data_IF_394179602941
#
_entry.id   IF_394179602941
#
_cell.length_a   1.000
_cell.length_b   1.000
_cell.length_c   1.000
_cell.angle_alpha   90.00
_cell.angle_beta   90.00
_cell.angle_gamma   90.00
#
_symmetry.space_group_name_H-M   'P 1'
#
loop_
_entity.id
_entity.type
_entity.pdbx_description
1 polymer ?
#
# COMPACT_ATOMS: atom_id res chain seq x y z
N UNK A 1 -31.78 -13.86 -11.79
CA UNK A 1 -30.30 -13.65 -11.94
C UNK A 1 -29.63 -12.18 -12.14
N UNK A 2 -28.50 -11.65 -12.20
CA UNK A 2 -27.96 -10.74 -12.47
C UNK A 2 -28.52 -9.94 -13.60
N UNK A 3 -28.90 -10.45 -14.74
CA UNK A 3 -29.59 -10.83 -15.82
C UNK A 3 -30.40 -9.72 -15.92
N UNK A 4 -31.22 -10.46 -14.85
CA UNK A 4 -33.04 -9.96 -14.87
C UNK A 4 -33.10 -8.83 -14.21
N UNK A 5 -32.13 -8.24 -13.05
CA UNK A 5 -32.13 -6.97 -12.46
C UNK A 5 -31.34 -5.71 -13.39
N UNK A 6 -30.28 -5.91 -14.32
CA UNK A 6 -29.79 -4.93 -15.23
C UNK A 6 -30.69 -5.07 -16.95
N UNK A 7 -31.34 -5.78 -16.81
CA UNK A 7 -32.61 -6.15 -17.90
C UNK A 7 -31.63 -6.25 -19.12
N UNK A 8 -30.60 -7.52 -19.32
CA UNK A 8 -29.63 -7.45 -20.19
C UNK A 8 -29.56 -8.75 -20.02
N UNK A 9 -29.25 -9.47 -21.42
CA UNK A 9 -28.98 -10.59 -21.84
C UNK A 9 -27.72 -11.06 -21.05
N UNK A 10 -27.82 -12.49 -20.77
CA UNK A 10 -26.52 -13.30 -20.19
C UNK A 10 -25.48 -12.98 -19.88
N UNK A 11 -25.04 -13.00 -21.18
CA UNK A 11 -23.86 -12.40 -22.89
C UNK A 11 -23.41 -10.89 -22.39
N UNK A 12 -24.39 -10.06 -22.42
CA UNK A 12 -24.29 -8.88 -21.97
C UNK A 12 -23.91 -8.68 -20.67
N UNK A 13 -24.72 -9.34 -19.60
CA UNK A 13 -24.12 -9.24 -18.19
C UNK A 13 -22.61 -9.70 -18.17
N UNK A 14 -22.35 -10.50 -18.65
CA UNK A 14 -20.82 -11.16 -18.14
C UNK A 14 -19.74 -10.15 -19.08
N UNK A 15 -20.00 -9.78 -19.91
CA UNK A 15 -19.43 -8.32 -20.95
C UNK A 15 -19.31 -7.44 -20.24
N UNK A 16 -20.46 -7.24 -19.07
CA UNK A 16 -20.66 -5.87 -18.26
C UNK A 16 -19.33 -6.09 -17.19
N UNK A 17 -19.36 -7.41 -16.52
CA UNK A 17 -18.80 -7.77 -15.31
C UNK A 17 -17.40 -7.54 -15.25
N UNK A 18 -16.87 -8.36 -16.83
CA UNK A 18 -15.35 -8.12 -17.38
C UNK A 18 -14.87 -7.06 -17.52
N UNK A 19 -15.97 -6.04 -18.01
CA UNK A 19 -15.76 -4.35 -18.06
C UNK A 19 -15.48 -3.98 -16.36
N UNK A 20 -16.37 -3.97 -15.69
CA UNK A 20 -16.62 -3.82 -14.32
C UNK A 20 -15.11 -4.10 -14.16
N UNK A 21 -14.29 -5.60 -13.83
CA UNK A 21 -13.31 -5.89 -13.25
C UNK A 21 -11.87 -5.18 -13.71
N UNK A 22 -11.92 -5.14 -14.92
CA UNK A 22 -11.20 -4.31 -15.63
C UNK A 22 -10.62 -2.72 -15.15
N UNK A 23 -11.64 -2.34 -14.74
CA UNK A 23 -11.72 -0.90 -14.77
C UNK A 23 -11.69 -0.74 -13.29
N UNK A 24 -12.03 -1.29 -12.28
CA UNK A 24 -11.54 -1.04 -10.87
C UNK A 24 -10.32 -1.72 -10.42
N UNK A 25 -9.82 -2.26 -11.45
CA UNK A 25 -8.26 -3.38 -11.31
C UNK A 25 -8.69 -3.98 -10.07
N UNK A 26 -9.57 -4.66 -9.78
CA UNK A 26 -10.16 -6.04 -9.14
C UNK A 26 -9.50 -7.17 -9.66
N UNK A 27 -8.99 -7.98 -8.64
CA UNK A 27 -8.34 -9.38 -8.62
C UNK A 27 -9.89 -10.08 -8.26
N UNK A 28 -10.43 -10.53 -9.60
CA UNK A 28 -11.88 -11.87 -9.59
C UNK A 28 -11.37 -12.94 -9.90
N UNK A 29 -11.77 -13.84 -10.30
CA UNK A 29 -12.06 -15.02 -11.09
C UNK A 29 -13.73 -15.21 -11.54
N UNK A 30 -13.75 -15.37 -12.71
CA UNK A 30 -14.71 -15.70 -12.98
C UNK A 30 -14.84 -16.87 -14.19
N UNK A 31 -15.63 -17.96 -13.26
CA UNK A 31 -16.28 -19.43 -13.28
C UNK A 31 -17.28 -19.62 -14.62
N UNK A 32 -17.56 -18.97 -15.34
CA UNK A 32 -18.15 -19.08 -16.94
C UNK A 32 -19.09 -20.30 -17.04
N UNK A 33 -18.29 -21.69 -16.42
CA UNK A 33 -18.93 -22.84 -17.01
C UNK A 33 -20.57 -22.95 -15.51
N UNK A 34 -20.12 -22.31 -14.45
CA UNK A 34 -21.18 -21.96 -13.13
C UNK A 34 -22.35 -20.93 -13.12
N UNK A 35 -21.28 -19.92 -13.60
CA UNK A 35 -22.07 -18.66 -14.03
C UNK A 35 -21.74 -17.98 -12.25
N UNK A 36 -20.56 -18.70 -11.63
CA UNK A 36 -19.94 -17.79 -10.38
C UNK A 36 -18.62 -16.43 -10.87
N UNK A 37 -19.02 -15.72 -9.72
CA UNK A 37 -17.48 -14.42 -9.71
C UNK A 37 -17.37 -14.86 -8.72
N UNK A 38 -16.16 -15.00 -8.39
CA UNK A 38 -15.02 -15.09 -6.96
C UNK A 38 -14.20 -14.22 -7.45
N UNK A 39 -14.91 -12.59 -6.09
CA UNK A 39 -13.58 -11.93 -6.17
C UNK A 39 -12.78 -12.09 -5.14
N UNK A 40 -10.96 -11.60 -6.15
CA UNK A 40 -10.20 -12.07 -5.19
C UNK A 40 -10.05 -10.80 -3.24
N UNK A 41 -10.50 -11.89 -2.31
CA UNK A 41 -10.33 -10.80 -1.33
C UNK A 41 -8.70 -10.98 -1.25
N UNK A 42 -8.35 -9.62 -1.38
CA UNK A 42 -6.96 -9.10 -0.84
C UNK A 42 -7.14 -8.88 0.60
N UNK A 43 -7.25 -10.39 0.87
CA UNK A 43 -7.03 -10.45 2.85
C UNK A 43 -5.29 -10.12 2.68
N UNK A 44 -4.85 -9.05 3.56
CA UNK A 44 -3.35 -8.83 3.50
C UNK A 44 -3.26 -9.93 5.00
N UNK A 45 -2.07 -10.27 4.65
CA UNK A 45 -1.74 -11.30 6.07
C UNK A 45 -1.46 -10.40 6.36
N UNK A 46 -1.63 -10.82 7.66
CA UNK A 46 -1.42 -10.42 9.10
C UNK A 46 0.28 -9.92 9.54
N UNK A 47 1.13 -10.95 9.15
CA UNK A 47 2.39 -10.76 8.74
C UNK A 47 3.29 -9.42 8.04
N UNK A 48 2.57 -9.67 7.08
CA UNK A 48 2.67 -7.76 5.76
C UNK A 48 2.46 -7.34 6.76
N UNK A 49 1.30 -7.49 7.39
CA UNK A 49 0.82 -6.21 7.66
C UNK A 49 1.82 -5.28 9.11
N UNK A 50 2.33 -5.90 9.71
CA UNK A 50 3.13 -5.91 10.90
C UNK A 50 4.85 -5.40 10.19
N UNK A 51 4.73 -5.97 8.77
CA UNK A 51 6.59 -5.92 8.32
C UNK A 51 6.02 -4.67 7.77
N UNK A 52 5.24 -4.35 7.24
CA UNK A 52 4.84 -2.46 6.73
C UNK A 52 5.14 -1.30 7.99
N UNK A 53 4.49 -2.12 8.93
CA UNK A 53 4.47 -1.45 9.94
C UNK A 53 5.39 -0.73 10.38
N UNK A 54 6.48 -1.56 10.60
CA UNK A 54 7.66 -2.26 11.45
C UNK A 54 8.71 -1.39 10.40
N UNK A 55 8.61 -1.77 8.95
CA UNK A 55 9.58 -0.31 7.93
C UNK A 55 9.40 0.91 8.21
N UNK A 56 8.06 1.14 7.92
CA UNK A 56 7.79 2.87 8.32
C UNK A 56 8.34 3.61 9.57
N UNK A 57 8.19 2.33 10.42
CA UNK A 57 8.79 2.82 12.13
C UNK A 57 10.17 3.04 11.92
N UNK A 58 11.37 2.23 11.71
CA UNK A 58 12.49 2.45 11.40
C UNK A 58 13.03 3.55 10.36
N UNK A 59 12.66 3.87 9.41
CA UNK A 59 12.37 4.66 8.90
C UNK A 59 12.85 6.09 9.43
N UNK A 60 11.42 6.22 10.21
CA UNK A 60 11.16 7.51 10.98
C UNK A 60 12.22 7.82 12.34
N UNK A 61 12.66 6.70 12.77
CA UNK A 61 13.73 6.56 14.27
C UNK A 61 15.21 6.73 13.34
N UNK A 62 15.17 6.49 12.11
CA UNK A 62 16.53 6.87 11.50
C UNK A 62 17.08 8.14 11.44
N UNK A 63 15.68 8.81 10.33
CA UNK A 63 15.07 9.88 10.26
C UNK A 63 15.55 10.73 11.39
N UNK A 64 15.20 10.44 12.51
CA UNK A 64 15.15 10.76 13.72
C UNK A 64 16.02 10.85 14.82
N UNK A 65 16.80 9.99 14.12
CA UNK A 65 18.50 9.73 14.79
C UNK A 65 19.51 10.65 14.20
N UNK A 66 19.50 10.80 12.87
CA UNK A 66 20.60 11.66 11.46
C UNK A 66 20.06 13.02 12.01
N UNK A 67 19.10 13.56 12.17
CA UNK A 67 18.72 14.74 12.46
C UNK A 67 19.02 15.31 13.89
N UNK A 68 19.09 14.43 14.92
CA UNK A 68 19.75 14.71 16.19
C UNK A 68 21.27 15.28 16.17
N UNK A 69 21.36 13.65 15.49
CA UNK A 69 23.49 13.69 14.95
C UNK A 69 23.49 14.92 14.62
N UNK A 70 23.17 15.58 13.00
CA UNK A 70 23.25 16.86 13.23
C UNK A 70 22.97 18.02 13.84
N UNK A 71 22.17 18.09 14.49
CA UNK A 71 22.26 19.30 15.41
C UNK A 71 23.01 19.35 16.41
N UNK A 72 23.66 18.19 16.82
CA UNK A 72 24.93 17.87 18.04
C UNK A 72 26.16 18.23 17.34
N UNK A 73 26.30 17.70 16.24
CA UNK A 73 27.46 18.14 15.63
C UNK A 73 27.95 19.69 15.15
N UNK A 74 27.01 20.29 14.90
CA UNK A 74 27.13 21.22 14.76
C UNK A 74 27.09 22.46 16.02
N UNK A 75 26.82 21.79 17.09
CA UNK A 75 27.18 22.61 18.43
C UNK A 75 28.78 22.34 18.81
N UNK A 76 29.20 20.63 18.14
CA UNK A 76 30.42 20.24 18.75
C UNK A 76 32.19 21.17 17.97
N UNK A 77 31.47 21.55 16.66
CA UNK A 77 32.43 22.33 15.74
C UNK A 77 32.27 24.23 16.13
N UNK A 78 31.35 24.10 16.74
CA UNK A 78 31.07 25.66 17.23
C UNK A 78 31.86 25.67 18.30
N UNK A 79 31.87 25.16 19.34
CA UNK A 79 32.44 24.80 20.63
C UNK A 79 33.82 24.41 20.32
N UNK A 80 34.41 23.69 19.30
CA UNK A 80 35.72 23.24 19.04
C UNK A 80 36.77 24.49 18.43
N UNK A 81 35.61 25.66 17.47
CA UNK A 81 36.17 26.88 16.87
C UNK A 81 36.18 28.16 17.47
N UNK A 82 36.46 27.26 19.07
CA UNK A 82 35.91 28.80 20.02
C UNK A 82 37.31 28.72 20.91
N UNK A 83 37.72 27.51 21.31
CA UNK A 83 39.18 27.11 22.02
C UNK A 83 40.48 28.41 21.20
N UNK A 84 40.83 29.14 22.23
CA UNK A 84 42.01 30.07 21.18
C UNK A 84 43.50 29.52 21.19
N UNK A 85 43.47 29.56 20.40
CA UNK A 85 44.89 29.53 20.21
C UNK A 85 45.76 30.44 20.97
N UNK A 86 46.52 29.47 22.14
CA UNK A 86 47.60 30.60 22.53
C UNK A 86 48.82 29.61 22.19
#
# INVERSE_FOLDING_TARGET
>A
MLADKLNMNSEEAERWIVNLIRNAQLDAKIDSKFGHVVMGTQAVSQYQQLIEKTKAMAIRTQVSYLAAAASTTALATFVFNVEPKE
#
